data_IF_676958137198
#
_entry.id   IF_676958137198
#
_cell.length_a   1.000
_cell.length_b   1.000
_cell.length_c   1.000
_cell.angle_alpha   90.00
_cell.angle_beta   90.00
_cell.angle_gamma   90.00
#
_symmetry.space_group_name_H-M   'P 1'
#
loop_
_entity.id
_entity.type
_entity.pdbx_description
1 polymer ?
#
# COMPACT_ATOMS: atom_id res chain seq x y z
N UNK A 1 -25.35 -2.71 16.41
CA UNK A 1 -25.10 -3.79 17.32
C UNK A 1 -23.73 -4.17 17.50
N UNK A 2 -23.73 -4.61 19.02
CA UNK A 2 -22.22 -5.06 19.51
C UNK A 2 -21.48 -6.07 18.19
N UNK A 3 -20.57 -6.44 18.30
CA UNK A 3 -19.53 -6.88 17.74
C UNK A 3 -19.46 -8.20 18.72
N UNK A 4 -20.20 -8.93 18.34
CA UNK A 4 -19.69 -10.43 19.05
C UNK A 4 -18.54 -11.10 18.34
N UNK A 5 -17.66 -10.95 18.66
CA UNK A 5 -15.99 -11.37 18.37
C UNK A 5 -16.59 -13.00 18.38
N UNK A 6 -16.44 -13.64 17.60
CA UNK A 6 -16.94 -15.63 17.61
C UNK A 6 -16.10 -15.69 17.25
N UNK A 7 -14.37 -15.74 16.97
CA UNK A 7 -13.41 -16.41 17.02
C UNK A 7 -12.19 -15.31 17.53
N UNK A 8 -11.81 -15.34 18.85
CA UNK A 8 -10.59 -14.67 19.36
C UNK A 8 -9.54 -14.77 18.54
N UNK A 9 -9.04 -16.05 17.72
CA UNK A 9 -7.96 -16.48 16.85
C UNK A 9 -8.54 -15.23 15.81
N UNK A 10 -9.33 -15.57 15.13
CA UNK A 10 -9.61 -14.25 14.01
C UNK A 10 -8.86 -12.82 14.44
N UNK A 11 -9.64 -12.34 15.46
CA UNK A 11 -9.56 -10.72 15.97
C UNK A 11 -8.13 -10.43 16.06
N UNK A 12 -7.32 -11.40 17.25
CA UNK A 12 -5.53 -10.79 17.35
C UNK A 12 -5.18 -11.27 16.08
N UNK A 13 -5.60 -12.27 14.71
CA UNK A 13 -4.28 -11.95 13.76
C UNK A 13 -5.38 -10.64 13.14
N UNK A 14 -6.01 -10.37 12.55
CA UNK A 14 -6.66 -8.93 12.54
C UNK A 14 -5.63 -7.66 12.91
N UNK A 15 -5.59 -7.94 14.46
CA UNK A 15 -4.96 -6.69 14.90
C UNK A 15 -3.61 -6.98 14.65
N UNK A 16 -2.73 -8.12 14.66
CA UNK A 16 -1.59 -8.43 14.50
C UNK A 16 -0.80 -8.05 12.94
N UNK A 17 -2.32 -7.83 12.17
CA UNK A 17 -2.12 -7.26 10.50
C UNK A 17 -2.10 -6.02 11.00
N UNK A 18 -3.01 -5.21 11.57
CA UNK A 18 -2.86 -3.64 11.97
C UNK A 18 -1.17 -3.15 12.37
N UNK A 19 -1.00 -4.31 13.44
CA UNK A 19 0.35 -3.84 13.97
C UNK A 19 1.56 -4.09 12.71
N UNK A 20 1.23 -5.00 11.75
CA UNK A 20 2.39 -4.99 10.32
C UNK A 20 2.11 -3.60 9.62
N UNK A 21 0.79 -3.18 9.36
CA UNK A 21 0.47 -2.40 8.73
C UNK A 21 1.00 -0.63 9.24
N UNK A 22 0.71 -0.74 10.55
CA UNK A 22 1.11 0.33 11.38
C UNK A 22 2.31 0.54 11.20
N UNK A 23 3.20 -0.53 11.26
CA UNK A 23 4.48 -0.25 11.28
C UNK A 23 5.44 -0.09 9.77
N UNK A 24 5.02 -0.10 9.13
CA UNK A 24 5.22 0.33 7.91
C UNK A 24 4.96 1.63 7.05
N UNK A 25 4.18 1.47 8.08
CA UNK A 25 3.35 3.54 7.38
C UNK A 25 4.02 4.03 8.15
N UNK A 26 3.87 4.06 9.63
CA UNK A 26 4.52 5.02 10.52
C UNK A 26 6.16 5.12 9.85
N UNK A 27 6.61 3.97 8.72
CA UNK A 27 8.07 5.19 8.46
C UNK A 27 7.89 5.50 6.62
N UNK A 28 7.08 5.33 6.59
CA UNK A 28 6.47 5.58 5.43
C UNK A 28 6.44 6.96 5.08
N UNK A 29 6.17 7.82 5.94
CA UNK A 29 5.71 9.47 5.73
C UNK A 29 6.86 10.04 5.67
N UNK A 30 7.97 9.36 6.34
CA UNK A 30 9.45 10.25 7.22
C UNK A 30 10.44 9.38 6.38
N UNK A 31 10.96 8.45 5.68
CA UNK A 31 11.88 7.82 5.45
C UNK A 31 12.43 8.83 4.13
N UNK A 32 11.63 9.19 3.56
CA UNK A 32 12.08 10.15 2.51
C UNK A 32 12.98 11.62 2.90
N UNK A 33 12.41 12.06 3.91
CA UNK A 33 13.24 12.77 5.32
C UNK A 33 14.48 12.46 5.82
N UNK A 34 14.54 11.20 6.31
CA UNK A 34 15.92 10.43 6.70
C UNK A 34 16.68 10.29 5.61
N UNK A 35 16.65 10.17 4.30
CA UNK A 35 17.26 10.08 3.14
C UNK A 35 18.34 11.29 2.83
N UNK A 36 17.04 11.72 2.67
CA UNK A 36 17.94 13.17 2.48
C UNK A 36 18.70 13.87 3.52
N UNK A 37 18.27 13.44 4.64
CA UNK A 37 19.71 13.49 5.91
C UNK A 37 20.57 12.89 6.35
N UNK A 38 20.55 11.23 5.53
CA UNK A 38 22.04 10.95 5.96
C UNK A 38 22.07 10.83 4.54
N UNK A 39 22.02 10.93 3.64
CA UNK A 39 22.50 10.97 1.99
C UNK A 39 23.97 11.75 2.13
N UNK A 40 25.07 11.27 1.52
CA UNK A 40 26.14 11.97 1.06
C UNK A 40 26.16 12.24 -0.03
N UNK A 41 25.05 12.19 -0.99
CA UNK A 41 25.29 13.05 -2.32
C UNK A 41 24.67 13.93 -2.56
N UNK A 42 24.78 14.54 -3.49
CA UNK A 42 23.65 15.51 -4.13
C UNK A 42 22.42 15.41 -4.23
N UNK A 43 21.48 16.65 -4.68
CA UNK A 43 19.93 17.03 -4.43
C UNK A 43 19.52 15.89 -5.75
N UNK A 44 20.13 15.57 -6.44
CA UNK A 44 19.58 14.83 -7.58
C UNK A 44 20.20 12.97 -7.52
N UNK A 45 20.86 12.91 -7.35
CA UNK A 45 21.43 11.69 -6.57
C UNK A 45 20.30 11.03 -5.19
N UNK A 46 20.32 11.79 -4.29
CA UNK A 46 19.31 11.95 -3.42
C UNK A 46 17.72 11.41 -3.84
N UNK A 47 17.42 12.03 -4.29
CA UNK A 47 16.14 11.56 -4.82
C UNK A 47 16.13 9.80 -5.90
N UNK A 48 16.87 9.69 -6.43
CA UNK A 48 16.82 8.85 -7.05
C UNK A 48 16.84 7.85 -5.99
N UNK A 49 17.91 7.51 -4.84
CA UNK A 49 18.04 7.14 -3.48
C UNK A 49 16.83 7.06 -2.93
N UNK A 50 16.10 7.95 -2.84
CA UNK A 50 14.72 7.61 -2.38
C UNK A 50 13.77 6.57 -3.06
N UNK A 51 13.68 7.16 -4.42
CA UNK A 51 12.73 5.95 -5.20
C UNK A 51 13.48 4.41 -5.10
N UNK A 52 14.68 4.36 -4.91
CA UNK A 52 15.25 3.22 -5.16
C UNK A 52 14.79 2.51 -3.96
N UNK A 53 14.93 3.11 -2.65
CA UNK A 53 14.82 2.46 -1.03
C UNK A 53 13.23 2.37 -0.58
N UNK A 54 12.34 2.99 -1.35
CA UNK A 54 11.21 3.02 -1.32
C UNK A 54 10.16 1.95 -1.90
N UNK A 55 10.47 1.96 -3.25
CA UNK A 55 10.39 0.96 -4.23
C UNK A 55 11.15 -0.11 -4.35
N UNK A 56 12.12 -0.70 -3.34
CA UNK A 56 12.89 -2.00 -3.60
C UNK A 56 11.80 -3.40 -2.83
N UNK A 57 11.47 -2.88 -1.74
CA UNK A 57 10.41 -3.86 -1.24
C UNK A 57 10.07 -4.17 -1.91
N UNK A 58 8.82 -3.65 -2.84
CA UNK A 58 7.85 -3.73 -3.21
C UNK A 58 7.71 -4.62 -4.38
N UNK A 59 9.05 -4.42 -5.45
CA UNK A 59 9.60 -5.02 -6.20
C UNK A 59 9.76 -6.62 -6.25
N UNK A 60 10.96 -6.67 -4.87
CA UNK A 60 10.75 -7.63 -4.31
C UNK A 60 9.62 -8.60 -3.99
N UNK A 61 8.51 -8.33 -3.46
CA UNK A 61 7.57 -8.28 -2.80
C UNK A 61 6.45 -9.03 -3.69
N UNK A 62 6.47 -8.17 -5.01
CA UNK A 62 5.61 -9.09 -6.21
C UNK A 62 6.29 -10.32 -6.63
N UNK A 63 7.26 -10.44 -6.44
CA UNK A 63 7.66 -12.30 -6.73
C UNK A 63 7.63 -12.83 -5.76
N UNK A 64 7.92 -12.53 -4.37
CA UNK A 64 8.26 -13.15 -2.97
C UNK A 64 6.49 -13.97 -2.53
N UNK A 65 5.80 -12.82 -2.56
CA UNK A 65 4.57 -13.34 -1.98
C UNK A 65 3.65 -14.30 -2.39
N UNK A 66 3.86 -15.17 -3.60
CA UNK A 66 3.18 -16.31 -4.29
C UNK A 66 4.05 -17.29 -3.53
N UNK A 67 5.38 -17.33 -3.42
CA UNK A 67 6.55 -18.00 -2.98
C UNK A 67 5.90 -18.47 -1.38
N UNK A 68 5.55 -17.16 -0.50
CA UNK A 68 4.81 -17.81 0.95
C UNK A 68 4.08 -17.85 1.33
N UNK A 69 2.93 -17.94 -0.20
CA UNK A 69 1.70 -18.54 0.23
C UNK A 69 1.72 -20.36 -0.03
N UNK A 70 2.70 -20.42 -1.07
CA UNK A 70 3.19 -21.65 -1.01
C UNK A 70 4.02 -22.84 0.38
N UNK A 71 4.56 -21.63 1.05
CA UNK A 71 5.36 -22.43 2.27
C UNK A 71 4.45 -23.02 3.27
N UNK A 72 3.27 -22.76 3.15
CA UNK A 72 1.71 -22.89 4.23
C UNK A 72 1.24 -24.05 4.26
N UNK A 73 1.71 -25.15 2.71
CA UNK A 73 1.81 -26.36 2.17
C UNK A 73 2.34 -27.35 3.18
N UNK A 74 3.84 -26.64 3.69
CA UNK A 74 4.71 -27.18 4.48
C UNK A 74 4.92 -27.21 5.64
N UNK A 75 5.19 -26.04 5.70
CA UNK A 75 5.08 -25.22 7.30
C UNK A 75 3.83 -24.57 8.07
N UNK A 76 3.51 -24.86 9.75
CA UNK A 76 2.62 -24.28 10.17
C UNK A 76 2.33 -22.91 9.90
N UNK A 77 1.06 -22.31 9.45
CA UNK A 77 0.64 -21.06 8.84
C UNK A 77 1.20 -19.64 9.91
N UNK A 78 0.58 -20.25 11.13
CA UNK A 78 0.88 -19.71 12.64
C UNK A 78 2.31 -19.00 13.06
N UNK A 79 3.32 -20.09 13.01
CA UNK A 79 4.49 -19.96 13.01
C UNK A 79 5.48 -19.23 11.48
N UNK A 80 5.30 -19.36 10.12
CA UNK A 80 5.32 -18.42 9.10
C UNK A 80 4.85 -17.03 9.41
N UNK A 81 4.04 -17.12 10.15
CA UNK A 81 3.22 -15.44 10.40
C UNK A 81 4.01 -14.66 11.37
N UNK A 82 4.27 -15.11 12.68
CA UNK A 82 5.15 -15.13 13.61
C UNK A 82 6.78 -14.80 13.38
N UNK A 83 7.10 -15.49 12.33
CA UNK A 83 8.27 -15.51 12.13
C UNK A 83 8.21 -14.11 10.95
N UNK A 84 7.54 -13.87 9.88
CA UNK A 84 7.70 -13.08 9.29
C UNK A 84 7.21 -11.27 10.05
N UNK A 85 6.51 -11.54 10.70
CA UNK A 85 6.56 -10.34 11.76
C UNK A 85 7.27 -9.93 12.56
N UNK A 86 8.23 -10.96 13.33
CA UNK A 86 9.45 -10.49 13.90
C UNK A 86 10.45 -10.34 13.25
N UNK A 87 11.21 -10.73 12.02
CA UNK A 87 11.80 -10.83 10.81
C UNK A 87 11.29 -9.29 10.21
N UNK A 88 10.33 -9.00 9.85
CA UNK A 88 10.05 -7.62 9.11
C UNK A 88 10.39 -6.35 10.70
N UNK A 89 9.67 -6.98 11.85
CA UNK A 89 9.90 -6.00 12.92
C UNK A 89 11.52 -5.18 13.44
N UNK A 90 12.44 -6.49 13.25
CA UNK A 90 13.48 -6.56 12.92
C UNK A 90 14.62 -5.35 12.34
N UNK A 91 13.92 -6.08 11.20
CA UNK A 91 14.71 -4.80 9.98
C UNK A 91 14.60 -3.75 9.86
N UNK A 92 12.72 -3.18 10.43
CA UNK A 92 12.35 -2.06 10.82
C UNK A 92 13.38 -1.35 11.77
N UNK A 93 13.84 -1.99 12.60
CA UNK A 93 14.78 -1.33 13.83
C UNK A 93 16.26 -0.97 13.65
N UNK A 94 16.54 -2.13 12.70
CA UNK A 94 17.72 -2.08 11.91
C UNK A 94 18.15 -0.74 11.22
N UNK A 95 17.06 -0.84 10.43
CA UNK A 95 16.73 0.65 8.98
C UNK A 95 16.98 2.27 10.09
N UNK A 96 16.54 2.05 11.50
CA UNK A 96 16.81 3.40 12.25
C UNK A 96 17.96 3.49 12.81
N UNK A 97 19.40 2.75 12.79
CA UNK A 97 20.58 2.82 13.42
C UNK A 97 21.28 2.93 12.23
N UNK A 98 21.15 2.35 11.33
CA UNK A 98 22.03 2.69 9.67
C UNK A 98 22.11 4.17 9.20
N UNK A 99 23.21 4.92 9.04
CA UNK A 99 23.10 6.05 8.28
C UNK A 99 23.82 5.63 6.59
N UNK A 100 23.92 4.67 6.55
CA UNK A 100 24.40 4.25 4.84
C UNK A 100 23.32 3.85 4.24
N UNK A 101 23.05 4.13 2.94
CA UNK A 101 21.87 4.33 2.47
C UNK A 101 22.24 3.09 1.23
N UNK A 102 23.25 2.17 0.99
CA UNK A 102 23.20 0.80 0.67
C UNK A 102 23.07 -0.49 1.37
N UNK A 103 23.36 -0.10 3.11
CA UNK A 103 23.03 -1.01 4.21
C UNK A 103 20.90 -0.63 3.78
N UNK A 104 21.24 0.41 4.13
CA UNK A 104 19.34 0.50 4.15
C UNK A 104 18.43 0.22 2.82
N UNK A 105 19.08 0.04 1.57
CA UNK A 105 18.51 -0.73 0.40
C UNK A 105 18.52 -2.04 0.41
N UNK A 106 19.39 -2.40 1.03
CA UNK A 106 19.69 -4.45 1.52
C UNK A 106 18.65 -4.28 2.52
N UNK A 107 18.53 -3.69 3.50
CA UNK A 107 17.41 -4.06 4.28
C UNK A 107 16.10 -4.24 4.13
N UNK A 108 15.53 -3.00 3.16
CA UNK A 108 14.66 -3.07 2.09
C UNK A 108 14.51 -4.24 1.42
N UNK A 109 15.05 -4.43 0.94
CA UNK A 109 14.99 -5.63 -0.51
C UNK A 109 15.56 -6.94 1.05
N UNK A 110 15.78 -7.41 1.70
CA UNK A 110 15.41 -8.18 2.89
C UNK A 110 13.84 -8.08 3.46
N UNK A 111 12.80 -7.11 3.31
CA UNK A 111 11.59 -6.60 3.75
C UNK A 111 11.16 -7.12 2.57
N UNK A 112 11.52 -6.98 1.14
CA UNK A 112 10.60 -7.36 0.57
C UNK A 112 10.46 -8.87 0.14
N UNK A 113 11.78 -9.43 0.18
CA UNK A 113 11.64 -10.80 0.65
C UNK A 113 11.11 -11.55 1.43
N UNK A 114 10.81 -10.89 2.51
CA UNK A 114 9.92 -11.16 3.77
C UNK A 114 8.24 -11.04 3.58
N UNK A 115 7.68 -10.22 2.62
CA UNK A 115 6.87 -9.57 2.29
C UNK A 115 5.64 -10.13 2.29
N UNK A 116 5.51 -11.48 2.27
CA UNK A 116 3.99 -12.30 2.26
C UNK A 116 3.57 -12.78 3.49
N UNK A 117 3.70 -11.95 5.10
CA UNK A 117 3.14 -11.85 5.91
C UNK A 117 1.37 -11.62 5.81
N UNK A 118 1.07 -10.39 5.29
CA UNK A 118 -0.57 -10.67 4.66
C UNK A 118 -0.84 -11.38 4.19
N UNK A 119 -0.29 -12.19 2.76
CA UNK A 119 -1.25 -13.19 2.28
C UNK A 119 -0.88 -14.50 3.55
N UNK A 120 0.18 -14.86 4.60
CA UNK A 120 0.05 -15.60 5.58
C UNK A 120 -1.35 -15.19 6.27
N UNK A 121 -1.13 -14.35 6.71
CA UNK A 121 -2.86 -13.77 7.26
C UNK A 121 -3.96 -14.16 7.13
N UNK A 122 -3.88 -13.79 5.47
CA UNK A 122 -5.29 -14.07 4.80
C UNK A 122 -5.46 -15.30 4.50
N UNK A 123 -4.58 -16.32 4.63
CA UNK A 123 -4.55 -17.94 4.35
C UNK A 123 -5.38 -18.58 6.42
N UNK A 124 -4.49 -17.89 7.41
CA UNK A 124 -4.86 -18.07 8.40
C UNK A 124 -6.14 -18.27 8.89
N UNK A 125 -6.80 -16.43 8.29
CA UNK A 125 -8.05 -16.21 8.48
C UNK A 125 -9.19 -17.04 8.10
N UNK A 126 -8.98 -17.58 6.72
CA UNK A 126 -9.48 -18.24 5.52
C UNK A 126 -9.78 -19.93 6.48
N UNK A 127 -8.85 -20.11 6.82
CA UNK A 127 -8.88 -21.30 7.88
C UNK A 127 -9.39 -21.44 9.44
N UNK A 128 -9.31 -20.28 9.78
CA UNK A 128 -9.89 -20.24 10.94
C UNK A 128 -11.78 -20.06 11.16
N UNK A 129 -11.75 -19.27 9.98
CA UNK A 129 -13.38 -18.63 10.07
C UNK A 129 -14.44 -19.95 8.95
N UNK A 130 -15.85 -19.81 9.50
CA UNK A 130 -16.48 -20.96 9.00
C UNK A 130 -17.17 -20.15 7.56
N UNK A 131 -17.47 -20.89 6.95
CA UNK A 131 -17.70 -20.31 5.21
C UNK A 131 -18.60 -18.91 5.56
N UNK A 132 -19.76 -19.29 5.95
CA UNK A 132 -20.97 -18.01 6.36
C UNK A 132 -19.92 -16.78 7.07
N UNK A 133 -19.12 -17.01 7.92
CA UNK A 133 -18.77 -15.53 8.19
C UNK A 133 -16.91 -15.29 7.71
N UNK A 134 -16.77 -15.94 6.53
CA UNK A 134 -15.47 -15.83 5.90
C UNK A 134 -15.23 -14.18 5.57
N UNK A 135 -16.71 -13.71 4.86
CA UNK A 135 -16.52 -12.79 4.53
C UNK A 135 -16.38 -11.40 5.37
N UNK A 136 -17.14 -11.50 6.61
CA UNK A 136 -16.46 -10.19 7.38
C UNK A 136 -15.70 -10.36 7.99
N UNK A 137 -15.02 -11.61 8.31
CA UNK A 137 -13.13 -11.58 9.19
C UNK A 137 -12.54 -11.18 7.81
N UNK A 138 -12.67 -11.69 6.76
CA UNK A 138 -11.91 -10.71 5.63
C UNK A 138 -11.69 -9.41 5.87
N UNK A 139 -13.25 -9.18 5.75
CA UNK A 139 -13.55 -7.57 6.17
C UNK A 139 -12.68 -7.19 7.78
N UNK A 140 -13.24 -7.77 8.58
CA UNK A 140 -12.27 -7.09 9.68
C UNK A 140 -10.87 -7.09 9.62
N UNK A 141 -10.11 -8.01 8.95
CA UNK A 141 -8.48 -8.22 8.93
C UNK A 141 -8.32 -6.67 7.72
N UNK A 142 -9.02 -6.65 6.68
CA UNK A 142 -8.58 -5.34 5.67
C UNK A 142 -8.79 -4.29 6.23
N UNK A 143 -9.73 -3.91 7.35
CA UNK A 143 -10.22 -2.99 8.30
C UNK A 143 -9.18 -2.44 9.17
N UNK A 144 -8.20 -3.58 9.52
CA UNK A 144 -7.39 -3.47 10.10
C UNK A 144 -5.61 -3.52 9.32
N UNK A 145 -6.05 -3.47 8.47
CA UNK A 145 -4.61 -2.96 7.68
C UNK A 145 -4.93 -1.83 7.35
N UNK A 146 -6.13 -1.18 6.97
CA UNK A 146 -6.48 0.35 6.95
C UNK A 146 -6.31 0.91 7.74
N UNK A 147 -6.92 0.61 8.99
CA UNK A 147 -6.35 1.27 10.10
C UNK A 147 -4.85 1.69 10.11
N UNK A 148 -4.23 0.43 10.60
CA UNK A 148 -2.57 0.82 10.34
C UNK A 148 -2.09 2.10 9.06
N UNK A 149 -2.40 1.54 7.90
CA UNK A 149 -2.43 2.69 6.98
C UNK A 149 -2.58 4.40 7.49
N UNK A 150 -3.84 4.56 7.47
CA UNK A 150 -4.83 5.97 8.36
C UNK A 150 -3.66 6.21 9.73
N UNK A 151 -3.00 5.25 10.60
CA UNK A 151 -2.41 6.02 11.91
C UNK A 151 -1.29 6.02 12.10
N UNK A 152 -0.17 5.04 11.20
CA UNK A 152 1.17 5.45 10.65
C UNK A 152 1.62 6.62 10.58
N UNK A 153 1.45 7.15 9.38
CA UNK A 153 2.14 8.22 8.65
C UNK A 153 1.97 9.48 9.45
N UNK A 154 0.96 9.53 10.70
CA UNK A 154 0.72 10.86 11.34
C UNK A 154 1.97 10.15 12.87
N UNK A 155 1.45 9.44 13.17
CA UNK A 155 2.61 8.85 14.35
C UNK A 155 3.96 9.07 14.04
N UNK A 156 4.05 8.35 13.13
CA UNK A 156 5.53 8.11 12.76
C UNK A 156 6.19 9.38 12.73
N UNK A 157 5.44 10.58 11.82
CA UNK A 157 5.82 11.84 11.51
C UNK A 157 6.11 12.76 12.87
N UNK A 158 4.92 12.09 13.66
CA UNK A 158 5.22 13.13 15.03
C UNK A 158 6.40 12.73 16.23
N UNK A 159 6.53 11.35 15.40
CA UNK A 159 7.27 10.58 16.83
C UNK A 159 8.77 11.00 16.44
N UNK A 160 9.28 11.20 15.11
CA UNK A 160 9.93 11.36 14.43
C UNK A 160 10.20 13.08 14.96
N UNK A 161 9.65 13.95 14.64
CA UNK A 161 9.81 15.53 14.97
C UNK A 161 9.98 15.52 16.35
N UNK A 162 9.65 14.74 17.64
CA UNK A 162 9.68 15.00 19.25
C UNK A 162 10.62 13.99 19.64
N UNK A 163 11.49 13.17 18.96
CA UNK A 163 12.13 11.94 19.55
C UNK A 163 13.49 11.92 19.21
N UNK A 164 13.52 12.67 17.60
CA UNK A 164 14.76 12.50 16.43
C UNK A 164 14.54 11.17 15.33
N UNK A 165 15.00 11.17 14.54
CA UNK A 165 14.58 9.80 13.43
C UNK A 165 14.33 9.05 13.61
N UNK A 166 15.42 8.32 14.91
CA UNK A 166 15.52 6.88 15.18
C UNK A 166 13.90 6.77 15.81
N UNK A 167 13.48 7.39 16.24
CA UNK A 167 12.00 7.19 16.86
C UNK A 167 11.09 6.28 16.22
N UNK A 168 10.17 6.43 14.89
CA UNK A 168 9.38 6.65 14.35
C UNK A 168 10.09 4.37 14.27
N UNK A 169 11.20 3.94 13.95
CA UNK A 169 11.79 2.55 13.71
C UNK A 169 11.93 1.84 15.24
N UNK A 170 11.73 2.65 16.39
CA UNK A 170 11.82 1.80 17.71
C UNK A 170 10.37 1.93 18.01
N UNK A 171 9.60 2.92 17.60
CA UNK A 171 7.85 2.69 17.62
C UNK A 171 7.41 1.91 17.13
N UNK A 172 8.08 1.31 16.02
CA UNK A 172 7.62 0.30 14.65
C UNK A 172 7.69 -0.95 15.58
N UNK A 173 8.90 -1.31 16.03
CA UNK A 173 9.58 -2.35 16.46
C UNK A 173 8.64 -2.62 17.73
N UNK A 174 8.45 -1.86 18.97
CA UNK A 174 7.21 -2.17 20.02
C UNK A 174 6.23 -2.68 19.58
N UNK A 175 5.90 -2.04 18.32
CA UNK A 175 4.14 -2.31 18.13
C UNK A 175 4.05 -3.68 17.91
N UNK A 176 4.92 -3.77 16.34
CA UNK A 176 4.87 -5.16 16.15
C UNK A 176 5.22 -6.34 17.05
N UNK A 177 6.21 -5.76 17.93
CA UNK A 177 6.47 -7.10 18.98
C UNK A 177 5.10 -7.27 19.98
N UNK A 178 4.70 -5.94 20.98
CA UNK A 178 3.52 -6.38 21.24
C UNK A 178 2.54 -6.75 20.48
N UNK A 179 1.82 -7.00 19.67
CA UNK A 179 0.91 -7.75 18.46
C UNK A 179 1.34 -9.16 18.13
N UNK A 180 2.62 -9.16 17.71
CA UNK A 180 3.25 -10.68 18.04
C UNK A 180 3.48 -11.30 19.11
N UNK A 181 3.44 -10.75 20.31
CA UNK A 181 3.36 -11.67 21.58
C UNK A 181 1.69 -11.85 22.02
N UNK A 182 0.66 -11.22 21.29
CA UNK A 182 -0.68 -10.96 21.37
C UNK A 182 -0.94 -12.28 20.34
N UNK A 183 -0.82 -12.27 18.71
CA UNK A 183 -0.54 -13.41 17.66
C UNK A 183 -0.47 -14.56 18.78
N UNK A 184 1.20 -14.81 19.44
CA UNK A 184 1.70 -15.98 19.71
C UNK A 184 0.68 -16.64 21.00
N UNK A 185 0.12 -16.09 21.86
CA UNK A 185 -0.63 -16.43 22.88
C UNK A 185 -2.25 -16.39 22.44
N UNK A 186 -2.75 -16.02 21.67
CA UNK A 186 -4.05 -15.82 21.53
C UNK A 186 -4.26 -16.62 20.00
N UNK A 187 -3.77 -16.71 19.07
CA UNK A 187 -3.98 -17.67 17.47
C UNK A 187 -3.34 -19.24 18.11
N UNK A 188 -5.10 -19.85 17.59
CA UNK A 188 -4.44 -20.76 17.32
C UNK A 188 -3.38 -21.54 16.68
N UNK A 189 -2.45 -22.39 16.50
CA UNK A 189 -1.91 -23.30 15.49
C UNK A 189 -3.02 -24.14 14.60
N UNK A 190 -2.04 -23.76 13.66
CA UNK A 190 -3.24 -24.30 12.39
C UNK A 190 -2.13 -25.55 11.59
N UNK A 191 -2.80 -26.68 11.70
CA UNK A 191 -1.88 -27.88 10.54
C UNK A 191 -1.32 -27.06 9.10
N UNK A 192 -0.09 -27.44 8.55
CA UNK A 192 -0.20 -27.36 6.95
C UNK A 192 -1.78 -27.65 6.31
N UNK A 193 -1.52 -26.40 4.79
CA UNK A 193 -2.91 -26.94 4.55
C UNK A 193 -2.46 -27.63 3.17
N UNK A 194 -2.84 -28.63 2.29
CA UNK A 194 -2.54 -29.50 1.38
C UNK A 194 -2.84 -28.04 -0.07
N UNK A 195 -2.33 -27.78 -0.70
CA UNK A 195 -2.35 -27.24 -1.81
C UNK A 195 -3.66 -27.81 -2.83
N UNK A 196 -4.28 -26.86 -2.82
CA UNK A 196 -5.80 -26.56 -4.05
C UNK A 196 -4.96 -27.08 -5.13
N UNK A 197 -4.91 -27.36 -5.92
CA UNK A 197 -4.59 -27.01 -7.49
C UNK A 197 -5.99 -26.88 -8.35
N UNK A 198 -5.45 -25.37 -8.91
CA UNK A 198 -6.65 -25.10 -9.33
C UNK A 198 -5.99 -25.20 -10.86
N UNK A 199 -6.46 -25.62 -11.69
CA UNK A 199 -6.05 -25.45 -13.40
C UNK A 199 -6.12 -24.16 -13.86
N UNK A 200 -5.34 -23.60 -15.26
CA UNK A 200 -5.69 -22.99 -15.86
C UNK A 200 -6.64 -21.40 -16.30
N UNK A 201 -5.78 -20.64 -16.07
CA UNK A 201 -6.54 -19.47 -16.62
C UNK A 201 -5.65 -18.50 -17.66
N UNK A 202 -6.05 -18.64 -18.66
CA UNK A 202 -5.90 -17.99 -19.90
C UNK A 202 -5.42 -17.02 -20.17
N UNK A 203 -4.33 -16.09 -19.87
CA UNK A 203 -4.12 -14.34 -20.30
C UNK A 203 -5.15 -13.87 -21.59
N UNK A 204 -6.60 -13.83 -20.83
CA UNK A 204 -7.60 -12.79 -21.55
C UNK A 204 -6.73 -11.80 -21.60
N UNK A 205 -6.86 -10.83 -22.79
CA UNK A 205 -6.28 -9.39 -22.84
C UNK A 205 -7.34 -8.78 -21.88
N UNK A 206 -8.52 -8.39 -22.18
CA UNK A 206 -9.75 -8.32 -20.61
C UNK A 206 -8.86 -7.78 -19.23
N UNK A 207 -8.02 -8.89 -19.03
CA UNK A 207 -7.31 -9.13 -17.67
C UNK A 207 -6.41 -8.48 -17.72
N UNK A 208 -5.76 -8.25 -18.70
CA UNK A 208 -4.39 -7.20 -18.97
C UNK A 208 -3.98 -5.67 -18.58
N UNK A 209 -5.97 -5.46 -19.51
CA UNK A 209 -5.99 -4.23 -19.14
C UNK A 209 -6.60 -3.59 -17.92
N UNK A 210 -7.80 -4.67 -16.99
CA UNK A 210 -7.66 -4.79 -15.67
C UNK A 210 -6.26 -4.61 -14.98
N UNK A 211 -5.58 -5.20 -15.28
CA UNK A 211 -3.84 -5.36 -14.37
C UNK A 211 -3.56 -3.89 -14.87
N UNK A 212 -3.69 -3.59 -15.77
CA UNK A 212 -3.56 -1.49 -15.79
C UNK A 212 -4.05 -0.74 -15.43
N UNK A 213 -5.57 -0.86 -15.26
CA UNK A 213 -6.26 -0.04 -14.45
C UNK A 213 -5.81 -0.06 -12.90
N UNK A 214 -5.65 -0.90 -12.63
CA UNK A 214 -4.91 -1.17 -10.79
C UNK A 214 -3.93 -1.25 -10.88
N UNK A 215 -2.92 -1.13 -11.46
CA UNK A 215 -1.58 -0.62 -11.70
C UNK A 215 -1.18 0.70 -11.58
N UNK A 216 -2.19 1.30 -12.53
CA UNK A 216 -2.14 3.22 -12.24
C UNK A 216 -2.32 3.68 -11.16
N UNK A 217 -3.92 3.10 -10.76
CA UNK A 217 -4.73 3.23 -9.48
C UNK A 217 -3.70 3.18 -8.45
N UNK A 218 -2.62 2.28 -8.30
CA UNK A 218 -2.21 2.01 -7.44
C UNK A 218 -0.62 2.80 -7.01
N UNK A 219 -0.26 3.47 -8.62
CA UNK A 219 1.12 4.59 -8.74
C UNK A 219 0.35 5.63 -8.19
N UNK A 220 -0.64 6.61 -8.40
CA UNK A 220 -1.55 7.30 -7.67
C UNK A 220 -1.13 7.42 -6.00
N UNK A 221 -1.41 5.72 -5.39
CA UNK A 221 -1.45 6.01 -4.21
C UNK A 221 -0.39 5.56 -3.46
N UNK A 222 1.24 5.60 -4.53
CA UNK A 222 2.51 5.60 -3.57
C UNK A 222 3.46 6.27 -4.09
N UNK A 223 3.17 7.00 -5.04
CA UNK A 223 4.25 7.92 -5.41
C UNK A 223 4.49 8.96 -4.64
N UNK A 224 3.53 9.69 -4.14
CA UNK A 224 3.10 11.31 -3.70
C UNK A 224 4.15 11.11 -1.96
N UNK A 225 4.26 9.80 -1.44
CA UNK A 225 5.33 10.06 -0.51
C UNK A 225 6.66 10.07 -0.54
N UNK A 226 7.75 9.56 -1.89
CA UNK A 226 8.55 9.75 -1.85
C UNK A 226 9.56 11.10 -2.65
N UNK A 227 8.32 12.26 -3.39
CA UNK A 227 8.54 13.51 -3.10
C UNK A 227 7.61 14.53 -3.05
N UNK A 228 7.44 14.13 -1.34
CA UNK A 228 6.97 14.92 -0.83
C UNK A 228 7.63 15.93 -0.04
N UNK A 229 8.71 15.40 0.35
CA UNK A 229 9.60 16.83 1.13
C UNK A 229 9.97 17.51 -0.48
N UNK A 230 9.96 17.72 -1.35
CA UNK A 230 10.68 18.32 -2.80
C UNK A 230 8.81 19.22 -2.75
N UNK A 231 8.08 18.38 -2.74
CA UNK A 231 6.76 19.52 -2.96
C UNK A 231 6.57 20.36 -0.97
N UNK A 232 6.93 20.15 -0.38
CA UNK A 232 6.99 20.77 0.96
C UNK A 232 7.85 21.92 0.70
N UNK A 233 9.14 21.58 0.51
CA UNK A 233 10.17 22.74 0.15
C UNK A 233 9.47 23.46 -0.86
N UNK A 234 8.72 23.40 -1.89
CA UNK A 234 7.76 24.29 -2.71
C UNK A 234 7.30 25.12 -2.12
N UNK A 235 6.74 24.76 -0.86
CA UNK A 235 5.92 25.80 -0.22
C UNK A 235 6.74 26.29 1.03
N UNK A 236 7.80 26.31 0.84
CA UNK A 236 8.36 27.42 2.30
C UNK A 236 8.81 26.44 3.05
N UNK A 237 7.91 25.33 3.22
CA UNK A 237 8.43 23.97 4.85
C UNK A 237 9.27 23.60 5.00
N UNK A 238 9.96 23.52 5.98
CA UNK A 238 11.35 22.70 6.50
C UNK A 238 11.40 22.17 7.23
N UNK A 239 12.31 21.12 7.76
CA UNK A 239 12.52 20.57 9.32
C UNK A 239 11.57 19.91 9.53
N UNK A 240 10.84 19.96 11.17
CA UNK A 240 9.86 19.25 11.81
C UNK A 240 7.97 19.67 11.21
N UNK A 241 8.43 21.24 10.68
CA UNK A 241 7.05 21.39 9.90
C UNK A 241 6.60 20.76 8.55
N UNK A 242 7.83 20.46 7.66
CA UNK A 242 6.95 19.88 6.29
C UNK A 242 7.13 18.19 7.02
N UNK A 243 7.40 17.54 8.17
CA UNK A 243 7.54 16.36 8.42
C UNK A 243 6.37 15.74 9.40
N UNK A 244 5.50 17.10 10.00
CA UNK A 244 4.58 17.08 10.71
C UNK A 244 3.42 17.15 9.63
N UNK A 245 3.28 17.99 8.43
CA UNK A 245 2.61 18.03 7.53
C UNK A 245 2.52 17.01 6.36
N UNK A 246 3.87 16.29 6.01
CA UNK A 246 3.75 15.44 5.54
C UNK A 246 3.11 14.26 6.23
N UNK A 247 2.73 14.17 7.68
CA UNK A 247 1.91 12.87 8.17
C UNK A 247 0.62 13.21 7.99
N UNK A 248 0.26 14.41 8.01
CA UNK A 248 -0.93 15.02 7.97
C UNK A 248 -1.34 14.57 6.88
N UNK A 249 -1.25 15.23 5.49
CA UNK A 249 -1.44 14.81 4.20
C UNK A 249 -1.40 13.77 3.83
N UNK A 250 -0.60 12.62 4.01
CA UNK A 250 -0.80 11.36 3.86
C UNK A 250 -2.07 10.43 4.66
N UNK A 251 -2.17 11.09 5.52
CA UNK A 251 -3.54 10.83 6.49
C UNK A 251 -4.80 10.70 5.95
N UNK A 252 -4.85 12.37 5.42
CA UNK A 252 -5.99 13.28 4.96
C UNK A 252 -6.38 12.09 3.85
N UNK A 253 -5.64 11.96 2.69
CA UNK A 253 -5.87 11.64 1.43
C UNK A 253 -6.00 10.08 1.35
N UNK A 254 -5.26 9.17 2.40
CA UNK A 254 -6.20 8.23 3.16
C UNK A 254 -7.46 7.92 3.56
N UNK A 255 -7.86 8.78 4.49
CA UNK A 255 -9.12 8.88 4.72
C UNK A 255 -9.85 9.23 3.99
N UNK A 256 -9.60 10.16 2.88
CA UNK A 256 -10.59 10.51 2.16
C UNK A 256 -10.40 9.40 0.75
N UNK A 257 -9.39 8.33 0.51
CA UNK A 257 -9.59 7.08 -0.13
C UNK A 257 -10.31 6.29 0.83
N UNK A 258 -10.87 5.83 1.81
CA UNK A 258 -11.31 4.68 2.20
C UNK A 258 -12.96 5.58 2.10
N UNK A 259 -13.24 6.59 2.57
CA UNK A 259 -14.43 7.13 2.41
C UNK A 259 -14.86 6.87 0.75
N UNK A 260 -14.11 7.88 -0.01
CA UNK A 260 -14.18 7.42 -1.32
C UNK A 260 -14.73 6.10 -2.30
N UNK A 261 -13.78 5.04 -1.42
CA UNK A 261 -14.12 3.70 -1.94
C UNK A 261 -15.62 2.96 -1.27
N UNK A 262 -15.93 3.42 -0.24
CA UNK A 262 -17.05 3.24 0.07
C UNK A 262 -18.36 3.95 -0.60
N UNK A 263 -17.95 4.93 -0.77
CA UNK A 263 -19.17 5.89 -1.50
C UNK A 263 -19.13 5.43 -2.98
N UNK A 264 -18.64 5.66 -3.46
CA UNK A 264 -18.20 5.05 -5.23
C UNK A 264 -18.58 3.57 -5.64
N UNK A 265 -18.15 2.54 -4.38
CA UNK A 265 -18.99 1.14 -4.22
C UNK A 265 -20.01 1.00 -4.22
N UNK A 266 -20.86 1.69 -3.38
CA UNK A 266 -22.14 2.03 -2.98
C UNK A 266 -23.05 2.74 -4.70
N UNK A 267 -22.43 4.09 -4.99
CA UNK A 267 -22.57 3.99 -6.08
C UNK A 267 -22.64 3.14 -7.43
N UNK A 268 -21.87 2.39 -7.70
CA UNK A 268 -21.63 1.24 -8.72
C UNK A 268 -23.12 0.51 -9.06
N UNK A 269 -23.48 0.25 -7.72
CA UNK A 269 -24.72 -0.88 -7.89
C UNK A 269 -25.86 0.38 -8.22
N UNK A 270 -26.35 1.18 -8.52
CA UNK A 270 -26.44 2.36 -8.95
C UNK A 270 -26.60 2.45 -10.31
N UNK A 271 -25.83 2.86 -11.31
CA UNK A 271 -25.31 3.80 -12.09
C UNK A 271 -24.26 2.24 -12.95
N UNK A 272 -24.02 1.31 -12.71
CA UNK A 272 -23.16 0.45 -13.36
C UNK A 272 -21.29 0.48 -12.85
N UNK A 273 -20.91 -0.71 -12.93
CA UNK A 273 -19.85 -0.33 -12.48
C UNK A 273 -18.35 0.39 -13.51
N UNK A 274 -18.43 0.20 -14.81
CA UNK A 274 -17.66 0.60 -15.51
C UNK A 274 -18.24 2.08 -15.73
N UNK A 275 -19.51 2.52 -15.79
CA UNK A 275 -19.78 4.38 -15.53
C UNK A 275 -18.80 5.01 -14.31
N UNK A 276 -18.47 3.92 -13.06
CA UNK A 276 -18.10 4.47 -11.75
C UNK A 276 -16.15 4.69 -11.99
N UNK A 277 -16.08 3.67 -12.91
CA UNK A 277 -14.36 3.25 -12.89
C UNK A 277 -14.47 4.45 -13.88
N UNK A 278 -15.19 4.92 -15.18
CA UNK A 278 -14.85 5.81 -16.02
C UNK A 278 -15.12 7.26 -15.35
N UNK A 279 -15.60 7.86 -14.55
CA UNK A 279 -15.76 8.65 -13.28
C UNK A 279 -14.28 9.26 -12.50
N UNK A 280 -14.41 7.56 -11.94
CA UNK A 280 -13.10 7.76 -10.66
C UNK A 280 -11.57 8.04 -11.56
N UNK A 281 -11.56 7.33 -12.88
CA UNK A 281 -10.55 7.55 -13.54
C UNK A 281 -10.32 9.33 -14.23
N UNK A 282 -11.19 9.51 -14.73
CA UNK A 282 -11.48 10.81 -15.52
C UNK A 282 -11.00 12.24 -14.12
N UNK A 283 -11.70 12.03 -13.04
CA UNK A 283 -12.12 12.65 -11.87
C UNK A 283 -10.33 12.84 -11.41
N UNK A 284 -10.16 11.55 -11.30
CA UNK A 284 -8.60 11.35 -10.39
C UNK A 284 -7.72 11.72 -11.80
N UNK A 285 -7.40 11.84 -12.67
CA UNK A 285 -6.30 12.30 -13.85
C UNK A 285 -7.19 13.75 -13.60
N UNK A 286 -7.88 14.52 -13.72
CA UNK A 286 -8.27 15.79 -13.93
C UNK A 286 -7.26 16.69 -12.56
N UNK A 287 -7.86 15.97 -11.62
CA UNK A 287 -7.45 16.45 -10.18
C UNK A 287 -6.07 16.16 -9.59
N UNK A 288 -5.12 15.06 -10.78
CA UNK A 288 -3.59 14.44 -10.71
C UNK A 288 -2.59 16.25 -11.23
N UNK A 289 -3.89 16.63 -12.57
CA UNK A 289 -2.99 18.02 -13.29
C UNK A 289 -3.13 19.06 -12.23
N UNK A 290 -4.22 19.01 -11.59
CA UNK A 290 -4.90 20.55 -11.07
C UNK A 290 -3.99 20.70 -9.37
N UNK A 291 -3.38 19.31 -9.18
CA UNK A 291 -2.52 19.75 -7.70
C UNK A 291 -0.98 20.85 -8.18
N UNK A 292 -0.51 21.08 -9.61
CA UNK A 292 0.28 21.70 -9.99
C UNK A 292 -0.48 23.15 -9.73
N UNK A 293 -2.07 23.67 -9.49
CA UNK A 293 -2.64 24.58 -8.90
C UNK A 293 -2.53 25.38 -7.60
N UNK A 294 -1.99 24.22 -6.90
CA UNK A 294 -1.86 23.88 -5.38
C UNK A 294 -1.34 25.45 -5.09
N UNK A 295 -1.55 27.15 -4.32
CA UNK A 295 -0.35 27.95 -3.84
C UNK A 295 -0.10 27.38 -2.33
N UNK A 296 -0.32 26.05 -1.45
CA UNK A 296 -0.11 25.97 -0.34
C UNK A 296 -0.54 24.80 0.13
N UNK A 297 0.10 24.04 1.25
CA UNK A 297 -0.33 23.19 1.74
C UNK A 297 -1.85 22.45 1.84
N UNK A 298 -2.68 23.77 2.25
CA UNK A 298 -3.76 23.24 2.25
C UNK A 298 -4.84 22.87 0.89
N UNK A 299 -4.52 23.79 -0.19
CA UNK A 299 -5.14 24.00 -1.05
C UNK A 299 -4.55 22.35 -1.87
N UNK A 300 -3.42 21.98 -2.04
CA UNK A 300 -2.76 20.60 -2.08
C UNK A 300 -3.27 19.95 -1.22
N UNK A 301 -3.77 19.57 -0.20
CA UNK A 301 -4.19 18.73 0.15
C UNK A 301 -5.63 18.20 0.35
N UNK A 302 -6.34 19.43 -0.04
CA UNK A 302 -7.72 19.24 -0.38
C UNK A 302 -7.65 18.96 -1.91
N UNK A 303 -7.12 19.27 -2.95
CA UNK A 303 -7.08 18.94 -3.99
C UNK A 303 -6.62 16.81 -4.00
N UNK A 304 -5.62 16.79 -3.55
CA UNK A 304 -5.53 15.41 -3.39
C UNK A 304 -6.20 14.29 -2.60
N UNK A 305 -7.23 15.47 -1.40
CA UNK A 305 -7.79 14.43 -0.86
C UNK A 305 -9.18 14.01 -1.97
N UNK A 306 -9.78 14.92 -2.75
CA UNK A 306 -10.64 14.54 -3.72
C UNK A 306 -10.04 13.85 -4.77
N UNK A 307 -9.45 13.97 -5.53
CA UNK A 307 -7.59 12.90 -6.04
C UNK A 307 -8.26 11.74 -5.52
N UNK A 308 -7.87 11.30 -4.44
CA UNK A 308 -7.78 9.97 -4.17
C UNK A 308 -8.88 9.35 -3.13
N UNK A 309 -9.56 10.30 -3.22
CA UNK A 309 -11.50 9.34 -2.94
C UNK A 309 -12.07 8.73 -4.14
N UNK A 310 -11.70 9.40 -5.16
CA UNK A 310 -11.77 8.66 -7.09
C UNK A 310 -11.25 7.55 -7.16
N UNK A 311 -9.68 7.71 -7.00
CA UNK A 311 -8.81 6.60 -7.56
C UNK A 311 -8.57 5.70 -6.57
N UNK A 312 -9.23 5.36 -5.38
CA UNK A 312 -9.09 4.41 -4.63
C UNK A 312 -9.81 3.42 -4.79
N UNK A 313 -11.51 3.87 -5.18
CA UNK A 313 -12.36 2.65 -5.76
C UNK A 313 -11.99 2.09 -7.09
N UNK A 314 -10.98 2.35 -7.44
CA UNK A 314 -10.85 1.71 -9.54
C UNK A 314 -10.08 0.09 -8.74
N UNK A 315 -9.35 0.15 -8.15
CA UNK A 315 -8.80 -1.25 -7.62
C UNK A 315 -10.32 -2.18 -7.55
N UNK A 316 -11.01 -2.08 -6.27
CA UNK A 316 -11.78 -2.57 -6.17
C UNK A 316 -13.32 -2.82 -6.84
N UNK A 317 -13.46 -2.01 -7.54
CA UNK A 317 -14.55 -1.89 -8.97
C UNK A 317 -13.77 -2.57 -9.77
N UNK A 318 -12.72 -2.73 -10.56
CA UNK A 318 -11.80 -3.67 -11.35
C UNK A 318 -11.63 -5.17 -11.48
N UNK A 319 -11.48 -5.46 -9.55
CA UNK A 319 -11.48 -6.78 -9.29
C UNK A 319 -13.08 -7.61 -9.15
N UNK A 320 -14.05 -6.52 -9.55
CA UNK A 320 -15.84 -6.74 -9.03
C UNK A 320 -16.01 -6.84 -10.72
N UNK A 321 -15.15 -6.24 -11.39
CA UNK A 321 -15.98 -6.66 -12.67
C UNK A 321 -15.57 -8.46 -13.64
N UNK A 322 -14.08 -8.42 -12.95
CA UNK A 322 -13.59 -10.19 -13.47
C UNK A 322 -13.67 -10.95 -12.60
N UNK A 323 -13.95 -10.79 -10.95
CA UNK A 323 -14.28 -12.05 -10.13
C UNK A 323 -15.89 -12.42 -10.21
N UNK A 324 -16.80 -12.38 -11.10
CA UNK A 324 -17.37 -13.16 -11.35
C UNK A 324 -17.09 -14.73 -12.14
N UNK A 325 -16.67 -14.34 -12.92
CA UNK A 325 -16.11 -15.33 -13.84
C UNK A 325 -14.60 -16.05 -13.90
N UNK A 326 -13.66 -15.27 -12.80
CA UNK A 326 -12.37 -15.58 -12.70
C UNK A 326 -12.03 -16.27 -11.76
N UNK A 327 -11.45 -17.46 -11.78
CA UNK A 327 -10.89 -18.19 -10.59
C UNK A 327 -9.99 -17.58 -9.89
N UNK A 328 -9.07 -18.07 -8.38
CA UNK A 328 -8.60 -17.58 -7.81
C UNK A 328 -7.01 -17.00 -8.33
N UNK A 329 -6.63 -17.61 -9.70
CA UNK A 329 -5.37 -17.77 -10.00
C UNK A 329 -5.45 -15.83 -11.20
N UNK A 330 -6.94 -15.75 -11.62
CA UNK A 330 -6.52 -14.41 -12.16
C UNK A 330 -7.02 -13.57 -11.32
N UNK A 331 -7.58 -13.62 -9.81
CA UNK A 331 -7.39 -12.54 -9.17
C UNK A 331 -6.09 -12.34 -8.33
N UNK A 332 -5.27 -13.29 -7.66
CA UNK A 332 -4.05 -13.27 -7.96
C UNK A 332 -3.03 -12.41 -8.78
N UNK A 333 -2.90 -12.71 -10.03
CA UNK A 333 -2.75 -11.53 -11.15
C UNK A 333 -3.22 -10.30 -10.87
N UNK A 334 -4.16 -10.23 -10.89
CA UNK A 334 -4.97 -8.71 -10.45
C UNK A 334 -4.34 -8.06 -9.61
N UNK A 335 -4.47 -8.61 -8.78
CA UNK A 335 -3.60 -7.98 -7.30
C UNK A 335 -2.26 -8.09 -7.33
N UNK A 336 -1.15 -8.81 -8.27
CA UNK A 336 0.61 -8.64 -8.47
C UNK A 336 -0.10 -7.26 -8.72
N UNK A 337 -0.39 -6.36 -9.76
CA UNK A 337 -0.64 -4.81 -10.04
C UNK A 337 -0.66 -3.77 -8.85
N UNK A 338 -0.94 -4.28 -8.03
CA UNK A 338 -0.60 -3.63 -6.36
C UNK A 338 0.62 -3.59 -6.50
N UNK A 339 1.64 -4.77 -6.22
CA UNK A 339 2.86 -4.64 -5.79
C UNK A 339 4.10 -3.98 -6.58
N UNK A 340 3.26 -3.85 -8.25
CA UNK A 340 4.30 -3.47 -9.50
C UNK A 340 4.01 -1.87 -9.44
N UNK A 341 2.64 -1.76 -9.21
CA UNK A 341 2.66 -0.22 -9.35
C UNK A 341 2.84 0.10 -7.95
N UNK A 342 2.83 -0.12 -6.48
CA UNK A 342 3.75 0.06 -5.37
C UNK A 342 5.44 0.30 -5.34
N UNK A 343 5.68 -0.25 -6.29
CA UNK A 343 7.02 -0.77 -6.63
C UNK A 343 7.17 0.83 -7.76
N UNK A 344 6.67 0.59 -8.61
CA UNK A 344 7.19 1.75 -9.88
C UNK A 344 6.67 2.88 -9.42
N UNK A 345 5.74 3.35 -8.69
CA UNK A 345 5.45 4.44 -8.46
C UNK A 345 6.09 5.88 -7.36
N UNK A 346 6.90 5.27 -6.43
CA UNK A 346 8.47 5.61 -5.82
C UNK A 346 9.56 5.92 -6.82
N UNK A 347 9.79 4.87 -7.71
CA UNK A 347 10.80 4.72 -8.63
C UNK A 347 10.51 5.60 -9.94
N UNK A 348 9.38 5.65 -10.47
CA UNK A 348 8.97 6.56 -11.72
C UNK A 348 8.80 8.36 -11.05
N UNK A 349 8.23 8.09 -10.18
CA UNK A 349 8.29 9.86 -9.52
C UNK A 349 9.52 10.41 -9.20
N UNK A 350 10.35 9.54 -8.48
CA UNK A 350 11.64 10.44 -7.93
C UNK A 350 12.68 10.07 -9.59
N UNK A 351 12.65 9.62 -10.61
CA UNK A 351 13.40 9.45 -11.39
C UNK A 351 12.74 10.54 -12.49
N UNK A 352 11.37 10.88 -12.78
CA UNK A 352 11.07 12.14 -13.26
C UNK A 352 11.81 13.25 -12.31
N UNK A 353 11.26 13.46 -11.04
CA UNK A 353 11.43 14.40 -10.31
C UNK A 353 12.92 15.13 -10.67
N UNK A 354 13.97 13.81 -10.73
CA UNK A 354 15.47 14.09 -10.68
C UNK A 354 16.12 14.59 -12.36
N UNK A 355 15.09 14.69 -13.20
CA UNK A 355 15.47 14.35 -14.53
C UNK A 355 14.74 15.89 -15.35
N UNK A 356 13.78 15.98 -14.58
CA UNK A 356 12.22 17.27 -15.16
C UNK A 356 11.52 17.64 -13.52
N UNK A 357 10.04 17.96 -13.93
CA UNK A 357 9.53 18.81 -12.67
C UNK A 357 8.62 18.24 -12.58
N UNK A 358 7.58 18.39 -11.19
CA UNK A 358 6.25 17.90 -10.58
C UNK A 358 5.53 18.03 -11.87
N UNK A 359 5.25 19.21 -12.86
CA UNK A 359 4.43 18.94 -13.59
C UNK A 359 4.67 17.99 -14.53
N UNK A 360 5.72 17.71 -15.47
CA UNK A 360 5.94 16.29 -16.08
C UNK A 360 5.52 15.29 -15.34
N UNK A 361 5.67 14.71 -14.18
CA UNK A 361 5.04 13.63 -13.25
C UNK A 361 3.96 13.98 -13.37
N UNK A 362 3.11 14.82 -13.05
CA UNK A 362 1.53 15.30 -12.66
C UNK A 362 0.89 14.62 -14.03
N UNK A 363 1.53 15.08 -15.50
CA UNK A 363 1.36 14.96 -16.56
C UNK A 363 1.30 13.47 -17.01
N UNK A 364 2.08 12.65 -16.76
CA UNK A 364 2.85 11.40 -16.75
C UNK A 364 1.41 10.48 -16.17
N UNK A 365 1.60 10.85 -15.07
CA UNK A 365 0.94 9.91 -14.10
C UNK A 365 -0.63 9.86 -14.94
N UNK A 366 -1.47 11.35 -15.53
CA UNK A 366 -2.60 11.51 -15.63
C UNK A 366 -2.53 10.91 -17.15
N UNK A 367 -1.81 10.92 -17.87
CA UNK A 367 -1.78 10.07 -18.80
C UNK A 367 -2.07 8.74 -19.62
N UNK A 368 -1.25 8.42 -18.35
CA UNK A 368 -1.39 6.82 -18.22
C UNK A 368 -2.30 6.04 -17.65
N UNK A 369 -3.16 6.84 -16.46
CA UNK A 369 -4.48 6.92 -16.34
C UNK A 369 -5.48 6.89 -17.76
N UNK A 370 -5.35 8.37 -18.24
CA UNK A 370 -6.18 8.53 -19.33
C UNK A 370 -6.12 7.19 -20.50
N UNK A 371 -4.88 6.47 -21.22
CA UNK A 371 -4.65 5.75 -21.59
C UNK A 371 -5.05 4.10 -20.88
N UNK A 372 -4.87 3.89 -19.80
CA UNK A 372 -5.54 2.88 -19.55
C UNK A 372 -6.56 2.61 -19.10
N UNK A 373 -7.52 3.77 -19.14
CA UNK A 373 -8.87 3.87 -19.64
C UNK A 373 -9.58 3.83 -20.36
N UNK A 374 -8.44 4.56 -21.36
CA UNK A 374 -9.09 4.43 -23.14
C UNK A 374 -8.67 2.93 -23.37
N UNK A 375 -7.69 2.07 -23.51
CA UNK A 375 -7.71 0.59 -23.35
C UNK A 375 -8.93 -0.05 -22.75
N UNK A 376 -9.15 0.14 -21.42
CA UNK A 376 -10.60 -0.74 -20.87
C UNK A 376 -11.87 -0.46 -21.18
N UNK A 377 -11.86 0.95 -21.83
CA UNK A 377 -13.57 1.09 -22.64
C UNK A 377 -13.38 0.95 -23.67
N UNK A 378 -12.16 0.66 -24.70
CA UNK A 378 -12.22 -0.46 -25.80
C UNK A 378 -12.48 -1.01 -25.77
N UNK A 379 -12.03 -2.11 -24.54
CA UNK A 379 -12.62 -3.94 -24.82
C UNK A 379 -13.50 -4.11 -24.22
N UNK A 380 -13.97 -3.24 -23.71
CA UNK A 380 -15.33 -3.39 -23.04
C UNK A 380 -16.45 -3.26 -24.05
N UNK A 381 -16.39 -2.59 -25.24
CA UNK A 381 -17.50 -2.26 -26.07
C UNK A 381 -17.28 -4.26 -27.17
N UNK A 382 -16.79 -4.63 -26.42
CA UNK A 382 -17.19 -6.44 -26.66
C UNK A 382 -17.38 -7.43 -26.24
N UNK A 383 -18.07 -7.08 -24.56
CA UNK A 383 -18.28 -7.59 -23.58
C UNK A 383 -20.02 -6.59 -23.73
#
# INVERSE_FOLDING_TARGET
MPFKIANKGVFFIAVSQFGMAFSFHCILAFIPFYIIRISPFGPKETILWIGMIMGASNVIATFTASFWGGLTSRFRPKALFEWGMLCNGTLILLMGFTSNLYILLILRILQGVLGGVSTIGLILISSLSPGERLHKDLSLFQNSITAGQLMGPPIGAYAASLFGYQAPFVVAFIIVSIFLTFCHHYVSDIPPQKKKSHSDAFFKKEILIGWSLIFVATIHLTFLPSVLPRILEGFHLMGDVALKSAGFIIMSYTFAAITGNYLLSRLSSRIGLTKVITIACLSGACFQVLLILSGGVLSFMVIRMIQMGFIAAVFPLTISIFARDAGGRTIGFLNSSRFAGSAVGPLMATFVLAYSNLLTLYILIAGLTLGSLWAFLTSNKKI
#
